data_IF_589150388302
#
_entry.id   IF_589150388302
#
_cell.length_a   1.000
_cell.length_b   1.000
_cell.length_c   1.000
_cell.angle_alpha   90.00
_cell.angle_beta   90.00
_cell.angle_gamma   90.00
#
_symmetry.space_group_name_H-M   'P 1'
#
loop_
_entity.id
_entity.type
_entity.pdbx_description
1 polymer ?
#
# COMPACT_ATOMS: atom_id res chain seq x y z
N UNK A 1 19.41 3.25 6.81
CA UNK A 1 19.02 3.56 7.63
C UNK A 1 18.07 4.83 7.35
N UNK A 2 16.94 4.82 8.06
CA UNK A 2 16.13 5.95 8.14
C UNK A 2 16.04 6.48 10.03
N UNK A 3 16.52 7.35 10.30
CA UNK A 3 16.51 7.85 11.21
C UNK A 3 14.56 8.43 11.57
N UNK A 4 14.35 7.69 12.78
CA UNK A 4 12.89 8.07 12.91
C UNK A 4 12.99 9.35 13.06
N UNK A 5 12.69 10.66 12.68
CA UNK A 5 12.42 12.07 13.56
C UNK A 5 11.17 11.75 14.34
N UNK A 6 11.66 11.65 15.76
CA UNK A 6 10.87 11.57 17.01
C UNK A 6 9.16 12.87 16.80
N UNK A 7 8.34 11.87 17.18
CA UNK A 7 7.37 12.68 16.16
C UNK A 7 7.26 14.07 17.23
N UNK A 8 7.33 13.94 18.72
CA UNK A 8 7.72 14.97 20.06
C UNK A 8 8.56 16.19 19.16
N UNK A 9 9.70 15.74 18.47
CA UNK A 9 10.26 16.72 17.87
C UNK A 9 10.04 17.67 16.85
N UNK A 10 9.22 16.49 15.74
CA UNK A 10 8.55 17.27 14.71
C UNK A 10 7.26 18.53 15.12
N UNK A 11 6.80 18.08 15.95
CA UNK A 11 5.93 18.95 16.85
C UNK A 11 6.61 20.03 17.37
N UNK A 12 7.19 19.72 18.11
CA UNK A 12 8.04 20.87 18.95
C UNK A 12 8.55 21.59 17.65
N UNK A 13 9.64 20.98 16.57
CA UNK A 13 9.93 21.79 15.76
C UNK A 13 8.64 23.25 14.98
N UNK A 14 7.73 22.25 14.75
CA UNK A 14 6.98 22.79 13.95
C UNK A 14 6.21 24.35 14.73
N UNK A 15 5.78 23.96 16.19
CA UNK A 15 5.79 24.82 17.31
C UNK A 15 6.69 26.08 17.50
N UNK A 16 8.00 25.67 17.87
CA UNK A 16 9.09 26.29 17.71
C UNK A 16 9.18 27.66 15.77
N UNK A 17 9.11 27.09 15.62
CA UNK A 17 8.95 27.49 13.64
C UNK A 17 7.41 28.62 14.09
N UNK A 18 6.50 28.24 14.11
CA UNK A 18 5.02 29.11 14.42
C UNK A 18 5.20 30.22 15.20
N UNK A 19 6.04 30.32 16.65
CA UNK A 19 5.91 31.00 17.67
C UNK A 19 7.43 32.19 17.21
N UNK A 20 8.10 31.37 16.38
CA UNK A 20 8.86 32.21 15.73
C UNK A 20 9.21 33.38 15.23
N UNK A 21 7.79 32.90 13.74
CA UNK A 21 7.10 33.68 12.99
C UNK A 21 6.54 34.79 13.35
N UNK A 22 5.67 34.65 14.34
CA UNK A 22 4.66 36.09 14.73
C UNK A 22 5.13 36.95 15.11
N UNK A 23 6.63 37.05 16.01
CA UNK A 23 7.29 38.87 16.36
C UNK A 23 7.78 39.15 14.81
N UNK A 24 8.58 38.44 13.95
CA UNK A 24 9.10 38.65 12.77
C UNK A 24 7.91 39.46 11.56
N UNK A 25 6.33 38.79 11.78
CA UNK A 25 5.30 39.39 10.76
C UNK A 25 5.20 40.56 11.41
N UNK A 26 5.15 40.62 12.81
CA UNK A 26 4.48 41.87 13.56
C UNK A 26 5.62 43.15 13.04
N UNK A 27 6.27 42.47 13.11
CA UNK A 27 7.54 44.05 12.68
C UNK A 27 7.37 44.65 11.11
N UNK A 28 6.92 43.74 10.56
CA UNK A 28 6.64 44.18 9.05
C UNK A 28 5.55 45.15 8.99
N UNK A 29 4.51 44.49 9.90
CA UNK A 29 3.18 45.36 9.55
C UNK A 29 3.29 46.55 10.39
N UNK A 30 3.86 46.89 11.46
CA UNK A 30 4.57 48.10 11.73
C UNK A 30 5.07 49.28 11.08
N UNK A 31 5.85 48.64 10.11
CA UNK A 31 6.47 49.24 9.46
C UNK A 31 5.88 49.66 8.04
N UNK A 32 4.50 49.10 8.11
CA UNK A 32 3.20 49.26 7.37
C UNK A 32 2.68 50.88 7.75
N UNK A 33 2.50 51.32 9.10
CA UNK A 33 1.60 51.74 9.45
C UNK A 33 0.35 51.67 9.74
N UNK A 34 0.06 50.59 9.82
CA UNK A 34 -1.21 49.95 10.52
C UNK A 34 -1.80 50.33 11.60
N UNK A 35 -3.20 50.00 12.09
CA UNK A 35 -3.08 50.21 13.53
C UNK A 35 -2.67 48.86 14.01
N UNK A 36 -2.44 49.21 15.38
CA UNK A 36 -1.65 47.99 15.85
C UNK A 36 -2.25 46.15 16.38
N UNK A 37 -3.69 46.49 16.50
CA UNK A 37 -4.32 45.40 16.17
C UNK A 37 -4.88 44.72 15.09
N UNK A 38 -4.86 45.18 14.00
CA UNK A 38 -4.88 44.61 13.29
C UNK A 38 -3.37 44.33 12.69
N UNK A 39 -2.16 44.61 12.64
CA UNK A 39 -1.32 44.23 12.60
C UNK A 39 -0.60 42.84 13.21
N UNK A 40 -1.25 42.96 14.77
CA UNK A 40 -1.12 41.42 15.01
C UNK A 40 -2.06 40.21 14.51
N UNK A 41 -3.12 40.93 14.31
CA UNK A 41 -4.25 39.92 13.70
C UNK A 41 -3.69 38.97 12.13
N UNK A 42 -3.01 40.18 11.25
CA UNK A 42 -2.41 39.74 10.08
C UNK A 42 -0.96 38.83 10.32
N UNK A 43 -0.22 39.31 11.24
CA UNK A 43 0.55 38.46 11.81
C UNK A 43 0.56 36.94 12.33
N UNK A 44 0.01 37.40 12.78
CA UNK A 44 -1.24 35.77 13.82
C UNK A 44 -1.97 34.73 12.44
N UNK A 45 -2.41 34.98 11.54
CA UNK A 45 -2.83 34.68 10.49
C UNK A 45 -1.68 33.92 9.58
N UNK A 46 -0.78 34.70 9.37
CA UNK A 46 0.27 34.14 8.75
C UNK A 46 1.24 33.54 8.79
N UNK A 47 1.43 33.66 10.55
CA UNK A 47 2.12 32.64 11.20
C UNK A 47 1.58 31.47 11.70
N UNK A 48 0.26 31.03 11.54
CA UNK A 48 -0.35 29.80 11.36
C UNK A 48 -0.68 28.99 9.84
N UNK A 49 -0.94 30.11 8.83
CA UNK A 49 -1.44 29.94 7.77
C UNK A 49 -0.09 28.81 6.98
N UNK A 50 0.91 29.57 7.23
CA UNK A 50 2.59 29.17 6.81
C UNK A 50 2.94 27.67 6.58
N UNK A 51 3.29 27.77 8.04
CA UNK A 51 3.72 26.28 8.50
C UNK A 51 2.06 25.03 8.26
N UNK A 52 0.81 25.44 8.30
CA UNK A 52 0.00 24.33 7.89
C UNK A 52 0.04 23.84 6.57
N UNK A 53 0.00 24.78 5.82
CA UNK A 53 0.37 24.72 4.65
C UNK A 53 1.52 23.86 4.05
N UNK A 54 2.75 24.48 4.88
CA UNK A 54 4.01 23.36 4.54
C UNK A 54 3.88 22.48 4.87
N UNK A 55 3.32 21.75 6.16
CA UNK A 55 2.30 20.64 6.39
C UNK A 55 1.70 19.90 5.69
N UNK A 56 0.27 19.98 4.82
CA UNK A 56 0.05 19.43 3.92
C UNK A 56 0.33 19.25 2.85
N UNK A 57 1.17 19.98 2.44
CA UNK A 57 2.07 19.85 1.03
C UNK A 57 3.26 18.68 1.23
N UNK A 58 3.78 19.16 2.50
CA UNK A 58 5.31 17.65 2.46
C UNK A 58 4.17 16.64 2.69
N UNK A 59 3.30 16.44 3.17
CA UNK A 59 2.88 14.69 3.25
C UNK A 59 2.12 14.50 1.98
N UNK A 60 1.17 15.33 1.09
CA UNK A 60 0.77 15.27 -0.33
C UNK A 60 1.93 15.12 -0.94
N UNK A 61 3.04 15.89 -1.24
CA UNK A 61 4.05 15.35 -1.80
C UNK A 61 5.31 14.13 -1.32
N UNK A 62 4.78 13.85 -0.53
CA UNK A 62 5.42 11.95 0.21
C UNK A 62 4.50 11.15 -0.13
N UNK A 63 3.06 11.25 -0.68
CA UNK A 63 2.03 10.29 -1.12
C UNK A 63 2.52 10.75 -2.47
N UNK A 64 2.08 11.81 -3.41
CA UNK A 64 2.32 11.78 -4.77
C UNK A 64 3.61 11.94 -6.12
N UNK A 65 4.16 11.79 -5.34
CA UNK A 65 5.84 11.25 -6.03
C UNK A 65 6.45 10.29 -5.87
N UNK A 66 7.01 10.06 -6.85
CA UNK A 66 8.39 8.50 -6.66
C UNK A 66 9.53 9.10 -5.49
N UNK A 67 9.87 8.31 -4.60
CA UNK A 67 10.54 8.69 -3.43
C UNK A 67 12.17 9.44 -4.21
N UNK A 68 12.41 8.68 -5.33
CA UNK A 68 13.62 9.08 -6.00
C UNK A 68 13.56 10.94 -6.06
N UNK A 69 12.18 11.04 -7.06
CA UNK A 69 12.49 11.96 -7.52
C UNK A 69 12.14 13.34 -6.11
N UNK A 70 11.07 12.80 -5.16
CA UNK A 70 10.96 13.44 -3.75
C UNK A 70 12.05 13.91 -3.08
N UNK A 71 13.26 13.32 -3.09
CA UNK A 71 14.38 13.16 -2.14
C UNK A 71 15.65 13.84 -2.87
N UNK A 72 15.24 13.75 -4.26
CA UNK A 72 16.05 15.06 -5.04
C UNK A 72 15.47 16.18 -4.74
N UNK A 73 14.26 16.45 -5.36
CA UNK A 73 13.77 17.77 -5.14
C UNK A 73 13.75 18.20 -4.08
N UNK A 74 13.78 17.29 -2.57
CA UNK A 74 14.01 18.33 -1.15
C UNK A 74 15.51 18.17 -0.79
N UNK A 75 16.11 17.62 -1.17
CA UNK A 75 17.72 17.32 -0.88
C UNK A 75 17.99 18.43 -1.74
N UNK A 76 17.72 19.22 -2.98
CA UNK A 76 17.79 20.16 -3.68
C UNK A 76 17.08 21.78 -3.18
N UNK A 77 15.74 21.14 -2.61
CA UNK A 77 15.16 22.73 -2.22
C UNK A 77 16.04 23.12 -0.48
N UNK A 78 16.08 21.53 0.06
CA UNK A 78 16.79 22.14 1.75
C UNK A 78 17.88 23.40 1.46
N UNK A 79 19.00 22.87 0.87
CA UNK A 79 20.07 24.18 0.76
C UNK A 79 19.99 25.20 -0.06
N UNK A 80 19.23 25.05 -1.28
CA UNK A 80 18.60 26.57 -1.38
C UNK A 80 17.82 27.43 -0.71
N UNK A 81 16.76 26.85 0.27
CA UNK A 81 16.11 27.63 0.99
C UNK A 81 17.07 28.23 2.66
N UNK A 82 17.96 27.28 2.56
CA UNK A 82 19.39 27.84 3.79
C UNK A 82 20.21 28.67 3.16
N UNK A 83 20.69 28.94 1.71
CA UNK A 83 21.54 29.79 1.83
C UNK A 83 20.64 31.24 0.77
N UNK A 84 19.02 30.96 0.75
CA UNK A 84 18.49 32.07 0.84
C UNK A 84 18.33 32.97 2.04
N UNK A 85 18.29 32.23 3.19
CA UNK A 85 18.00 32.47 4.47
C UNK A 85 19.36 33.22 5.16
N UNK A 86 20.53 32.40 4.85
CA UNK A 86 21.78 33.05 5.21
C UNK A 86 22.08 34.60 4.72
N UNK A 87 21.60 34.46 3.08
CA UNK A 87 21.74 35.51 2.25
C UNK A 87 20.51 36.95 2.93
N UNK A 88 19.19 36.42 3.35
CA UNK A 88 18.16 37.12 4.07
C UNK A 88 18.97 37.87 5.39
N UNK A 89 19.67 37.07 6.43
CA UNK A 89 19.85 37.26 7.58
C UNK A 89 21.01 38.46 7.48
N UNK A 90 21.89 38.31 6.33
CA UNK A 90 23.09 39.15 5.86
C UNK A 90 22.88 40.53 5.32
N UNK A 91 21.80 40.57 4.43
CA UNK A 91 21.02 41.69 3.78
C UNK A 91 20.27 42.29 5.31
N UNK A 92 19.74 41.70 6.36
CA UNK A 92 18.90 42.42 7.50
C UNK A 92 20.15 42.86 8.13
N UNK A 93 20.93 41.85 8.54
CA UNK A 93 22.53 42.52 9.12
C UNK A 93 23.05 44.21 8.29
N UNK A 94 22.83 43.80 7.34
CA UNK A 94 23.80 44.92 6.24
C UNK A 94 22.79 46.32 6.22
N UNK A 95 21.64 46.19 6.53
CA UNK A 95 20.33 47.15 6.66
C UNK A 95 20.34 47.95 7.73
N UNK A 96 20.31 46.95 8.73
CA UNK A 96 20.48 47.50 10.34
C UNK A 96 21.88 48.17 10.99
N UNK A 97 22.83 47.27 10.21
CA UNK A 97 24.07 48.48 10.12
C UNK A 97 24.28 49.78 9.35
N UNK A 98 23.74 49.53 8.38
CA UNK A 98 24.18 50.85 7.65
C UNK A 98 22.73 51.73 8.07
N UNK A 99 21.61 51.72 9.00
CA UNK A 99 21.12 52.80 8.98
C UNK A 99 21.37 53.16 10.69
N UNK A 100 22.45 52.62 11.54
CA UNK A 100 22.87 52.77 12.67
C UNK A 100 23.41 54.04 12.32
N UNK A 101 24.72 53.79 11.25
CA UNK A 101 25.94 54.52 10.77
C UNK A 101 25.84 55.55 10.01
N UNK A 102 24.16 55.71 9.17
CA UNK A 102 23.91 56.90 8.51
C UNK A 102 22.69 57.30 8.88
N UNK A 103 22.73 58.16 10.17
CA UNK A 103 21.46 59.17 10.84
C UNK A 103 21.58 59.91 9.87
N UNK A 104 20.28 60.06 8.97
CA UNK A 104 19.86 60.50 8.06
C UNK A 104 19.67 60.95 6.87
N UNK A 105 20.19 59.51 6.46
CA UNK A 105 19.74 59.15 4.49
C UNK A 105 18.32 58.74 4.68
N UNK A 106 17.64 59.10 3.33
CA UNK A 106 16.13 58.97 2.98
C UNK A 106 16.09 57.01 2.82
N UNK A 107 15.04 56.85 3.96
CA UNK A 107 14.93 55.37 4.45
C UNK A 107 14.13 54.36 2.94
N UNK A 108 14.14 54.76 1.70
CA UNK A 108 13.72 54.48 0.76
C UNK A 108 14.04 53.28 0.33
N UNK A 109 15.08 53.34 0.18
CA UNK A 109 16.20 52.65 -0.47
C UNK A 109 16.30 50.87 0.56
N UNK A 110 16.10 51.16 1.80
CA UNK A 110 15.98 50.29 2.63
C UNK A 110 14.87 49.11 2.90
N UNK A 111 13.64 49.22 2.37
CA UNK A 111 12.29 49.27 2.73
C UNK A 111 12.16 48.23 1.94
N UNK A 112 12.92 47.90 0.34
CA UNK A 112 12.82 46.81 -0.33
C UNK A 112 13.68 45.80 0.16
N UNK A 113 14.60 46.12 0.63
CA UNK A 113 16.09 44.86 1.40
C UNK A 113 15.12 44.72 2.68
N UNK A 114 14.68 45.10 3.06
CA UNK A 114 13.82 44.52 4.27
C UNK A 114 12.85 43.83 3.50
N UNK A 115 12.33 43.88 3.15
CA UNK A 115 11.21 43.21 2.30
C UNK A 115 11.53 41.64 2.02
N UNK A 116 12.76 41.90 1.34
CA UNK A 116 13.20 40.49 0.21
C UNK A 116 14.05 39.85 1.29
N UNK A 117 14.57 40.51 2.82
CA UNK A 117 14.70 39.78 3.53
C UNK A 117 13.75 38.72 4.52
N UNK A 118 12.57 39.41 4.92
CA UNK A 118 11.58 38.94 5.08
C UNK A 118 10.94 37.76 4.54
N UNK A 119 10.45 38.09 2.89
CA UNK A 119 10.13 37.05 1.99
C UNK A 119 10.95 35.63 2.14
N UNK A 120 12.63 35.91 2.30
CA UNK A 120 13.30 34.65 2.27
C UNK A 120 13.52 34.05 3.76
N UNK A 121 13.05 34.65 5.00
CA UNK A 121 12.43 34.31 6.31
C UNK A 121 11.20 33.69 6.06
N UNK A 122 9.87 33.96 5.53
CA UNK A 122 9.03 33.13 5.88
C UNK A 122 8.99 32.04 4.25
N UNK A 123 10.29 32.04 3.25
CA UNK A 123 10.04 31.01 2.69
C UNK A 123 11.19 29.80 3.31
N UNK A 124 11.93 30.54 4.52
CA UNK A 124 12.54 29.19 5.29
C UNK A 124 11.73 28.20 6.06
N UNK A 125 11.01 29.51 6.81
CA UNK A 125 10.13 28.61 7.59
C UNK A 125 9.11 27.70 7.13
N UNK A 126 8.33 28.25 5.86
CA UNK A 126 7.46 26.91 4.95
C UNK A 126 8.49 25.77 4.73
N UNK A 127 9.86 26.23 3.63
CA UNK A 127 10.82 24.87 3.26
C UNK A 127 11.09 23.99 4.84
N UNK A 128 11.45 24.72 5.64
CA UNK A 128 11.49 24.09 7.03
C UNK A 128 10.61 23.31 7.48
N UNK A 129 9.03 23.60 7.61
CA UNK A 129 8.39 22.86 7.90
C UNK A 129 8.00 22.02 6.85
N UNK A 130 8.05 22.09 5.66
CA UNK A 130 7.82 20.92 4.26
C UNK A 130 8.32 19.80 4.21
N UNK A 131 10.09 20.12 4.71
CA UNK A 131 11.25 19.26 4.73
C UNK A 131 10.66 18.06 6.05
N UNK A 132 11.08 18.76 7.13
CA UNK A 132 10.16 18.19 8.57
C UNK A 132 8.75 17.16 8.37
N UNK A 133 7.61 17.89 7.75
CA UNK A 133 6.76 17.13 7.38
C UNK A 133 6.86 15.99 6.40
N UNK A 134 7.91 15.60 5.25
CA UNK A 134 8.06 14.64 4.37
C UNK A 134 8.99 14.09 4.86
N UNK A 135 10.04 14.33 5.91
CA UNK A 135 10.44 13.15 6.70
C UNK A 135 9.69 12.42 7.59
N UNK A 136 9.20 13.14 8.65
CA UNK A 136 8.28 12.87 9.86
C UNK A 136 7.15 11.37 9.03
N UNK A 137 6.98 11.77 7.93
CA UNK A 137 5.44 10.75 7.19
C UNK A 137 6.21 9.88 6.17
N UNK A 138 6.85 8.68 6.96
CA UNK A 138 7.87 7.53 6.39
C UNK A 138 6.78 6.47 6.19
N UNK A 139 5.91 6.69 4.92
CA UNK A 139 4.89 5.63 4.86
C UNK A 139 5.98 3.97 5.01
N UNK A 140 5.23 3.34 5.32
CA UNK A 140 5.72 1.92 5.80
C UNK A 140 5.89 1.15 4.78
N UNK A 141 7.66 1.23 3.90
CA UNK A 141 8.34 0.84 3.08
C UNK A 141 8.32 -0.84 3.47
N UNK A 142 8.67 -1.73 4.99
CA UNK A 142 8.02 -2.59 4.96
C UNK A 142 6.70 -3.69 4.60
N UNK A 143 5.68 -2.47 4.83
CA UNK A 143 4.36 -2.89 4.34
C UNK A 143 4.05 -3.17 2.43
N UNK A 144 4.66 -1.81 2.09
CA UNK A 144 4.41 -2.28 0.45
C UNK A 144 5.39 -3.11 0.01
N UNK A 145 6.52 -3.49 0.49
CA UNK A 145 7.32 -4.80 0.36
C UNK A 145 6.80 -5.95 0.51
N UNK A 146 5.94 -6.09 1.81
CA UNK A 146 5.32 -7.23 1.91
C UNK A 146 4.07 -7.31 1.14
N UNK A 147 3.44 -6.33 1.07
CA UNK A 147 1.81 -6.37 0.06
C UNK A 147 2.45 -6.98 -1.48
N UNK A 148 3.63 -6.60 -1.84
CA UNK A 148 4.13 -7.09 -3.25
C UNK A 148 4.38 -8.10 -3.30
N UNK A 149 5.42 -8.60 -2.31
CA UNK A 149 5.69 -10.24 -1.99
C UNK A 149 4.10 -11.47 -1.84
N UNK A 150 3.69 -11.06 -0.98
CA UNK A 150 2.34 -11.40 -1.17
C UNK A 150 1.70 -12.33 -2.07
N UNK A 151 1.22 -11.16 -3.10
CA UNK A 151 0.82 -10.86 -4.46
C UNK A 151 1.28 -11.44 -5.50
N UNK A 152 2.71 -11.57 -5.18
CA UNK A 152 3.50 -12.53 -6.18
C UNK A 152 3.80 -13.96 -5.89
N UNK A 153 3.92 -14.25 -4.70
CA UNK A 153 3.62 -15.55 -3.97
C UNK A 153 2.25 -16.09 -3.95
N UNK A 154 1.15 -15.27 -4.03
CA UNK A 154 -0.12 -15.64 -4.25
C UNK A 154 -0.72 -16.41 -5.85
N UNK A 155 0.05 -15.14 -7.13
CA UNK A 155 -0.19 -15.79 -8.25
C UNK A 155 0.93 -16.73 -8.67
N UNK A 156 1.90 -17.23 -7.15
CA UNK A 156 2.69 -18.66 -7.94
C UNK A 156 1.37 -19.79 -7.46
N UNK A 157 1.05 -19.62 -6.23
CA UNK A 157 0.28 -20.54 -5.33
C UNK A 157 -1.28 -20.78 -6.28
N UNK A 158 -1.55 -20.04 -6.89
CA UNK A 158 -2.41 -20.48 -8.19
C UNK A 158 -2.16 -20.97 -9.33
N UNK A 159 -0.75 -20.62 -9.92
CA UNK A 159 -1.02 -21.61 -10.67
C UNK A 159 -0.60 -22.63 -10.52
N UNK A 160 -0.33 -23.14 -9.46
CA UNK A 160 0.17 -24.69 -8.97
C UNK A 160 -1.30 -25.30 -9.03
N UNK A 161 -1.95 -24.29 -8.20
CA UNK A 161 -3.61 -25.03 -7.97
C UNK A 161 -4.18 -25.37 -8.79
N UNK A 162 -4.26 -24.26 -10.05
CA UNK A 162 -4.36 -24.31 -11.48
C UNK A 162 -4.08 -26.17 -12.33
N UNK A 163 -3.00 -26.02 -11.98
CA UNK A 163 -2.33 -27.55 -12.28
C UNK A 163 -3.06 -28.34 -11.55
N UNK A 164 -2.87 -28.71 -10.65
CA UNK A 164 -3.30 -29.59 -9.57
C UNK A 164 -4.81 -30.05 -10.12
N UNK A 165 -5.43 -28.86 -10.10
CA UNK A 165 -6.87 -29.08 -10.34
C UNK A 165 -6.97 -29.65 -12.16
N UNK A 166 -5.96 -29.25 -12.77
CA UNK A 166 -6.35 -29.72 -13.85
C UNK A 166 -5.92 -31.55 -13.84
N UNK A 167 -5.29 -31.84 -13.17
CA UNK A 167 -4.42 -33.06 -13.22
C UNK A 167 -5.90 -33.99 -12.62
N UNK A 168 -6.49 -33.18 -11.14
CA UNK A 168 -7.37 -34.18 -10.59
C UNK A 168 -8.46 -34.63 -11.30
N UNK A 169 -9.03 -33.41 -12.02
CA UNK A 169 -10.48 -33.29 -13.10
C UNK A 169 -9.78 -34.49 -14.28
N UNK A 170 -8.40 -34.66 -14.66
CA UNK A 170 -8.27 -35.70 -15.47
C UNK A 170 -8.36 -37.32 -15.03
N UNK A 171 -7.87 -37.38 -13.22
CA UNK A 171 -7.95 -38.64 -12.80
C UNK A 171 -9.46 -38.67 -12.28
N UNK A 172 -10.19 -38.03 -12.00
CA UNK A 172 -11.45 -38.54 -12.08
C UNK A 172 -12.19 -38.75 -12.99
N UNK A 173 -11.88 -38.20 -14.08
CA UNK A 173 -12.67 -38.56 -15.49
C UNK A 173 -12.23 -40.23 -15.48
N UNK A 174 -10.94 -40.55 -15.56
CA UNK A 174 -10.15 -41.84 -15.79
C UNK A 174 -10.99 -42.66 -15.28
N UNK A 175 -11.23 -42.49 -13.92
CA UNK A 175 -11.90 -43.35 -13.06
C UNK A 175 -13.17 -43.73 -13.55
N UNK A 176 -13.90 -42.57 -13.47
CA UNK A 176 -15.38 -42.69 -14.46
C UNK A 176 -15.38 -43.28 -15.87
N UNK A 177 -14.49 -43.34 -16.26
CA UNK A 177 -14.55 -44.06 -17.51
C UNK A 177 -14.20 -45.61 -17.23
N UNK A 178 -13.45 -45.75 -16.49
CA UNK A 178 -13.02 -47.25 -15.87
C UNK A 178 -14.32 -47.82 -15.01
N UNK A 179 -15.35 -46.92 -14.15
CA UNK A 179 -16.47 -47.64 -13.17
C UNK A 179 -17.53 -47.87 -14.29
N UNK A 180 -17.65 -46.79 -15.70
CA UNK A 180 -18.70 -46.99 -16.79
C UNK A 180 -18.57 -48.35 -17.19
N UNK A 181 -17.37 -48.84 -17.72
CA UNK A 181 -17.14 -50.20 -18.98
C UNK A 181 -17.11 -50.93 -17.55
N UNK A 182 -16.58 -50.98 -16.45
CA UNK A 182 -17.21 -52.06 -15.85
C UNK A 182 -18.69 -52.68 -15.60
N UNK A 183 -19.17 -51.52 -15.20
CA UNK A 183 -20.48 -51.30 -15.11
C UNK A 183 -21.41 -52.11 -16.76
N UNK A 184 -20.87 -51.80 -17.77
CA UNK A 184 -20.93 -51.98 -19.59
C UNK A 184 -20.65 -53.50 -19.35
N UNK A 185 -19.66 -54.14 -18.96
CA UNK A 185 -19.34 -55.27 -19.14
C UNK A 185 -20.58 -56.22 -18.02
N UNK A 186 -20.69 -55.82 -17.15
CA UNK A 186 -21.57 -56.77 -15.94
C UNK A 186 -22.81 -56.54 -16.88
N UNK A 187 -23.46 -55.65 -17.16
CA UNK A 187 -24.77 -55.77 -17.67
C UNK A 187 -25.07 -56.47 -18.91
N UNK A 188 -23.91 -56.30 -19.94
CA UNK A 188 -23.88 -57.40 -21.30
C UNK A 188 -23.94 -58.46 -20.75
N UNK A 189 -22.90 -59.25 -19.77
CA UNK A 189 -22.70 -60.74 -19.43
C UNK A 189 -24.18 -60.72 -18.16
N UNK A 190 -24.85 -60.10 -17.57
CA UNK A 190 -26.31 -60.04 -16.95
C UNK A 190 -27.05 -60.37 -18.55
N UNK A 191 -27.24 -59.87 -19.63
CA UNK A 191 -27.86 -59.79 -20.42
C UNK A 191 -27.64 -61.32 -21.09
N UNK A 192 -26.50 -61.45 -21.34
CA UNK A 192 -26.15 -62.83 -22.09
C UNK A 192 -26.54 -64.08 -21.30
N UNK A 193 -26.25 -64.04 -19.99
CA UNK A 193 -26.61 -65.23 -19.12
C UNK A 193 -28.03 -65.58 -19.13
N UNK A 194 -28.75 -64.14 -19.39
CA UNK A 194 -30.70 -64.59 -19.09
C UNK A 194 -30.96 -64.77 -20.65
N UNK A 195 -30.21 -64.44 -21.70
CA UNK A 195 -30.58 -64.94 -23.00
C UNK A 195 -30.17 -66.65 -22.87
N UNK A 196 -29.14 -66.87 -22.46
CA UNK A 196 -28.17 -68.30 -22.02
C UNK A 196 -29.85 -69.13 -21.87
N UNK A 197 -30.41 -68.59 -20.54
CA UNK A 197 -31.22 -69.17 -19.48
C UNK A 197 -32.56 -69.31 -20.30
N UNK A 198 -32.84 -68.11 -20.96
CA UNK A 198 -34.19 -68.21 -22.12
C UNK A 198 -34.14 -69.25 -23.05
N UNK A 199 -33.09 -69.36 -23.53
CA UNK A 199 -32.87 -70.33 -24.73
C UNK A 199 -32.80 -71.52 -24.44
N UNK A 200 -31.75 -71.94 -23.10
CA UNK A 200 -32.16 -73.23 -22.42
C UNK A 200 -33.43 -73.78 -22.08
N UNK A 201 -34.26 -72.81 -20.98
CA UNK A 201 -35.54 -73.58 -20.79
C UNK A 201 -36.64 -73.85 -22.06
N UNK A 202 -36.48 -73.36 -23.27
CA UNK A 202 -37.10 -73.56 -24.53
C UNK A 202 -37.14 -74.66 -24.93
N UNK A 203 -35.81 -75.33 -24.82
CA UNK A 203 -35.00 -76.53 -25.63
C UNK A 203 -35.25 -77.97 -24.49
N UNK A 204 -35.54 -77.57 -23.10
CA UNK A 204 -35.22 -78.34 -21.86
C UNK A 204 -36.73 -79.38 -21.68
N UNK A 205 -35.97 -80.42 -21.32
CA UNK A 205 -37.99 -81.32 -21.36
C UNK A 205 -37.81 -81.57 -19.72
N UNK A 206 -37.06 -80.64 -18.91
CA UNK A 206 -36.71 -81.28 -17.79
C UNK A 206 -36.59 -79.70 -16.81
N UNK A 207 -37.04 -80.04 -15.22
CA UNK A 207 -37.26 -78.62 -14.98
C UNK A 207 -35.66 -77.56 -14.90
N UNK A 208 -35.62 -76.76 -14.73
CA UNK A 208 -34.71 -76.04 -14.57
C UNK A 208 -33.78 -76.10 -13.45
N UNK A 209 -32.24 -75.30 -13.98
CA UNK A 209 -31.05 -76.28 -12.94
C UNK A 209 -31.77 -75.49 -11.54
N UNK A 210 -31.28 -75.52 -10.41
CA UNK A 210 -31.61 -74.42 -9.25
C UNK A 210 -30.17 -73.41 -9.18
N UNK A 211 -29.35 -73.27 -10.26
CA UNK A 211 -28.42 -72.60 -10.41
C UNK A 211 -29.21 -71.08 -11.22
N UNK A 212 -29.84 -71.24 -12.06
CA UNK A 212 -30.57 -70.45 -12.85
C UNK A 212 -32.04 -69.81 -11.40
N UNK A 213 -32.08 -70.32 -10.30
CA UNK A 213 -32.82 -69.17 -9.47
C UNK A 213 -32.17 -67.91 -9.12
N UNK A 214 -30.70 -68.16 -9.04
CA UNK A 214 -29.70 -66.96 -8.65
C UNK A 214 -29.05 -66.07 -9.54
N UNK A 215 -29.49 -64.60 -8.94
CA UNK A 215 -28.67 -63.71 -10.83
C UNK A 215 -27.09 -63.79 -10.83
N UNK A 216 -26.40 -63.69 -11.64
CA UNK A 216 -25.22 -63.42 -11.93
C UNK A 216 -24.63 -62.97 -10.81
N UNK A 217 -23.49 -63.62 -10.17
CA UNK A 217 -22.75 -63.03 -8.94
C UNK A 217 -22.05 -62.21 -9.64
N UNK A 218 -21.24 -61.39 -8.96
CA UNK A 218 -20.27 -60.39 -9.82
C UNK A 218 -19.39 -60.24 -8.64
N UNK A 219 -17.81 -60.42 -8.66
CA UNK A 219 -17.01 -59.84 -7.32
C UNK A 219 -17.23 -58.76 -7.13
N UNK A 220 -17.54 -58.35 -5.47
CA UNK A 220 -17.30 -57.06 -5.16
C UNK A 220 -15.99 -56.36 -5.73
N UNK A 221 -16.06 -55.15 -5.78
CA UNK A 221 -15.04 -54.58 -6.45
C UNK A 221 -14.73 -53.22 -4.81
N UNK A 222 -13.55 -53.08 -4.53
CA UNK A 222 -13.43 -52.24 -4.21
C UNK A 222 -12.85 -50.64 -4.97
N UNK A 223 -14.02 -49.58 -5.41
CA UNK A 223 -13.72 -49.35 -5.80
C UNK A 223 -12.50 -47.88 -5.32
N UNK A 224 -11.64 -47.27 -6.72
CA UNK A 224 -10.69 -46.21 -6.54
C UNK A 224 -10.82 -44.88 -5.94
N UNK A 225 -10.29 -44.72 -4.75
CA UNK A 225 -11.20 -43.45 -4.37
C UNK A 225 -10.95 -42.03 -5.52
N UNK A 226 -11.61 -40.86 -5.21
CA UNK A 226 -12.00 -39.59 -6.16
C UNK A 226 -10.55 -38.94 -5.94
N UNK A 227 -9.92 -38.68 -6.21
CA UNK A 227 -9.27 -37.29 -6.07
C UNK A 227 -9.79 -36.32 -5.59
N UNK A 228 -9.61 -35.82 -4.29
CA UNK A 228 -10.33 -35.00 -3.54
C UNK A 228 -9.41 -33.84 -3.39
N UNK A 229 -10.06 -32.49 -3.94
CA UNK A 229 -9.31 -31.31 -4.38
C UNK A 229 -9.38 -30.20 -3.04
N UNK A 230 -10.02 -30.68 -2.39
CA UNK A 230 -10.81 -29.73 -1.16
C UNK A 230 -10.02 -30.04 -0.16
N UNK A 231 -8.70 -30.62 0.32
CA UNK A 231 -8.28 -30.32 1.43
C UNK A 231 -7.86 -29.23 2.22
N UNK A 232 -8.45 -28.11 2.22
CA UNK A 232 -8.72 -27.38 3.13
C UNK A 232 -8.72 -27.72 4.14
N UNK A 233 -8.99 -28.68 5.32
CA UNK A 233 -9.65 -29.06 6.31
C UNK A 233 -9.13 -30.72 6.82
N UNK A 234 -7.63 -30.82 6.99
CA UNK A 234 -6.57 -32.11 6.58
C UNK A 234 -5.21 -31.76 7.28
N UNK A 235 -5.15 -30.43 8.34
CA UNK A 235 -3.81 -31.00 9.11
C UNK A 235 -4.77 -30.84 10.61
N UNK A 236 -4.99 -32.47 11.11
CA UNK A 236 -5.19 -33.11 12.37
C UNK A 236 -4.25 -32.41 13.14
N UNK A 237 -4.33 -31.37 13.53
CA UNK A 237 -3.43 -31.43 14.93
C UNK A 237 -3.42 -32.42 15.90
N UNK A 238 -2.61 -32.73 16.21
CA UNK A 238 -2.16 -33.69 16.66
C UNK A 238 -2.19 -33.19 18.57
N UNK A 239 -3.61 -32.92 18.97
CA UNK A 239 -3.03 -33.06 20.39
C UNK A 239 -4.17 -34.40 20.91
#
# INVERSE_FOLDING_TARGET
MTIPFPSALHWGLIVFLGFGEFPLNTVVFRLFGEAEFLTYLMASTLALIIPVIGLFIGIHMRHAIPRMAGNILIGLLAPITVGGALYAVSLLRNTYISSQFSAGAPMASDQGRLAWALFALNSLVFFGVLAASYFAHDPDEKLDLFHKSLTSLDRKRRAVRKRLFRIGTRINGEIQAAKSHIEQIRSLTRERVAMYRQTNIRFRRLLPPPSFRRGPEFPQLDWWPEASMNSENGASDGR
#
